data_IF_360516250342
#
_entry.id   IF_360516250342
#
_cell.length_a   1.000
_cell.length_b   1.000
_cell.length_c   1.000
_cell.angle_alpha   90.00
_cell.angle_beta   90.00
_cell.angle_gamma   90.00
#
_symmetry.space_group_name_H-M   'P 1'
#
loop_
_entity.id
_entity.type
_entity.pdbx_description
1 polymer ?
#
# COMPACT_ATOMS: atom_id res chain seq x y z
N UNK A 1 13.66 54.87 16.56
CA UNK A 1 12.44 55.05 16.04
C UNK A 1 13.00 55.59 14.46
N UNK A 2 12.82 54.74 13.74
CA UNK A 2 12.78 55.41 12.18
C UNK A 2 12.77 53.91 11.31
N UNK A 3 11.67 53.93 10.90
CA UNK A 3 11.24 52.38 9.68
C UNK A 3 11.09 53.55 8.65
N UNK A 4 12.21 52.81 7.72
CA UNK A 4 11.90 53.25 6.32
C UNK A 4 11.19 51.92 5.70
N UNK A 5 10.26 52.90 4.75
CA UNK A 5 9.60 51.64 3.70
C UNK A 5 10.18 51.74 2.44
N UNK A 6 10.06 50.53 1.97
CA UNK A 6 10.65 49.68 1.04
C UNK A 6 10.07 48.11 1.14
N UNK A 7 8.97 48.24 0.24
CA UNK A 7 9.37 47.18 -0.43
C UNK A 7 7.83 45.98 0.20
N UNK A 8 7.20 46.32 0.54
CA UNK A 8 5.96 44.76 0.22
C UNK A 8 6.28 43.99 -0.69
N UNK A 9 6.97 42.77 -0.74
CA UNK A 9 7.13 42.01 -1.43
C UNK A 9 6.62 40.49 -0.84
N UNK A 10 5.13 40.27 -0.54
CA UNK A 10 4.64 38.87 -1.20
C UNK A 10 5.31 37.75 0.30
N UNK A 11 4.32 37.49 1.34
CA UNK A 11 4.02 36.43 1.74
C UNK A 11 4.30 35.17 0.34
N UNK A 12 5.25 34.14 0.06
CA UNK A 12 5.22 33.04 -0.51
C UNK A 12 4.53 32.15 0.14
N UNK A 13 2.94 31.64 0.45
CA UNK A 13 3.31 30.63 0.34
C UNK A 13 3.23 29.61 -0.24
N UNK A 14 4.59 28.95 -0.37
CA UNK A 14 5.48 27.56 -1.02
C UNK A 14 3.74 26.74 -0.82
N UNK A 15 2.96 26.36 -1.68
CA UNK A 15 2.33 24.79 -0.99
C UNK A 15 2.91 23.98 -1.54
N UNK A 16 4.16 23.43 -0.87
CA UNK A 16 5.23 22.61 -1.32
C UNK A 16 3.89 21.24 -1.24
N UNK A 17 3.44 20.82 -3.10
CA UNK A 17 2.99 20.23 -3.53
C UNK A 17 4.16 18.80 -3.30
N UNK A 18 3.67 17.78 -2.06
CA UNK A 18 4.44 16.97 -2.14
C UNK A 18 4.01 15.66 -3.54
N UNK A 19 4.63 15.66 -4.21
CA UNK A 19 5.01 14.87 -5.67
C UNK A 19 4.42 13.21 -4.85
N UNK A 20 4.06 12.95 -5.60
CA UNK A 20 3.06 11.17 -4.86
C UNK A 20 5.35 10.89 -5.40
N UNK A 21 5.76 10.34 -4.59
CA UNK A 21 7.11 9.54 -5.24
C UNK A 21 6.65 8.33 -6.20
N UNK A 22 6.50 7.85 -6.93
CA UNK A 22 6.84 6.30 -7.68
C UNK A 22 8.03 6.21 -7.65
N UNK A 23 7.90 5.26 -6.42
CA UNK A 23 8.85 3.95 -6.14
C UNK A 23 9.27 2.82 -6.84
N UNK A 24 8.25 2.56 -7.79
CA UNK A 24 8.14 1.78 -8.99
C UNK A 24 6.97 1.74 -9.78
N UNK A 25 7.26 1.50 -11.07
CA UNK A 25 6.16 1.89 -11.87
C UNK A 25 6.36 0.20 -12.81
N UNK A 26 5.45 -0.10 -13.54
CA UNK A 26 5.62 -1.39 -14.17
C UNK A 26 4.41 -1.87 -15.33
N UNK A 27 4.37 -2.72 -15.91
CA UNK A 27 3.25 -3.16 -16.25
C UNK A 27 2.92 -4.72 -16.08
N UNK A 28 1.81 -5.77 -15.78
CA UNK A 28 2.15 -6.84 -14.87
C UNK A 28 0.80 -7.54 -15.24
N UNK A 29 0.70 -8.91 -14.31
CA UNK A 29 -0.62 -9.20 -14.33
C UNK A 29 -0.67 -9.67 -13.03
N UNK A 30 -2.05 -9.12 -12.62
CA UNK A 30 -2.77 -9.66 -11.35
C UNK A 30 -3.78 -10.86 -10.87
N UNK A 31 -3.64 -11.49 -10.07
CA UNK A 31 -4.90 -11.94 -9.57
C UNK A 31 -5.62 -11.26 -8.38
N UNK A 32 -6.99 -11.09 -8.42
CA UNK A 32 -7.83 -11.06 -6.97
C UNK A 32 -7.87 -12.10 -6.19
N UNK A 33 -7.61 -11.96 -4.84
CA UNK A 33 -8.29 -12.85 -3.63
C UNK A 33 -9.35 -12.02 -2.93
N UNK A 34 -10.39 -12.98 -2.48
CA UNK A 34 -11.73 -12.47 -1.53
C UNK A 34 -11.52 -13.41 0.07
N UNK A 35 -11.45 -12.61 0.85
CA UNK A 35 -11.37 -13.91 2.31
C UNK A 35 -12.49 -14.86 1.98
N UNK A 36 -12.63 -16.49 2.79
CA UNK A 36 -13.32 -17.43 2.42
C UNK A 36 -14.55 -16.99 3.61
N UNK A 37 -15.66 -16.60 3.06
CA UNK A 37 -17.40 -16.13 4.27
C UNK A 37 -17.73 -17.23 4.92
N UNK A 38 -17.43 -18.28 3.56
CA UNK A 38 -17.83 -20.04 3.97
C UNK A 38 -16.38 -20.65 4.00
N UNK A 39 -16.03 -21.11 5.05
CA UNK A 39 -15.04 -21.52 5.69
C UNK A 39 -15.18 -22.93 5.54
N UNK A 40 -16.45 -23.94 5.45
CA UNK A 40 -17.39 -25.09 5.26
C UNK A 40 -17.82 -24.99 3.89
N UNK A 41 -17.60 -25.06 2.60
CA UNK A 41 -19.01 -25.25 1.76
C UNK A 41 -18.14 -26.42 0.51
N UNK A 42 -19.22 -26.94 -0.08
CA UNK A 42 -18.82 -28.22 -0.74
C UNK A 42 -17.65 -29.36 -0.56
N UNK A 43 -18.08 -30.11 0.73
CA UNK A 43 -16.96 -30.74 1.72
C UNK A 43 -15.95 -30.35 1.51
N UNK A 44 -15.34 -29.18 1.50
CA UNK A 44 -13.81 -28.42 1.41
C UNK A 44 -13.75 -27.74 3.20
N UNK A 45 -12.67 -28.08 3.51
CA UNK A 45 -12.37 -27.14 4.76
C UNK A 45 -11.49 -25.88 4.33
N UNK A 46 -11.88 -24.55 4.23
CA UNK A 46 -11.18 -23.49 3.89
C UNK A 46 -10.93 -22.76 4.72
N UNK A 47 -11.27 -22.99 6.28
CA UNK A 47 -10.48 -22.06 7.34
C UNK A 47 -9.59 -21.61 7.42
N UNK A 48 -8.77 -22.68 6.79
CA UNK A 48 -6.88 -21.81 6.97
C UNK A 48 -6.77 -21.17 5.93
N UNK A 49 -7.19 -20.74 4.85
CA UNK A 49 -7.22 -19.85 3.87
C UNK A 49 -6.91 -18.64 4.09
N UNK A 50 -7.80 -17.61 4.59
CA UNK A 50 -7.93 -16.62 5.55
C UNK A 50 -6.42 -16.44 6.65
N UNK A 51 -5.91 -17.40 7.51
CA UNK A 51 -5.18 -17.04 8.48
C UNK A 51 -3.60 -16.98 7.70
N UNK A 52 -3.34 -16.84 6.10
CA UNK A 52 -2.29 -17.06 5.79
C UNK A 52 -1.83 -15.65 6.30
N UNK A 53 0.21 -15.67 6.88
CA UNK A 53 0.41 -14.58 7.49
C UNK A 53 1.16 -13.67 6.48
N UNK A 54 0.85 -12.17 6.37
CA UNK A 54 1.58 -11.48 5.86
C UNK A 54 2.92 -11.04 6.32
N UNK A 55 3.61 -11.42 4.63
CA UNK A 55 5.49 -10.99 5.15
C UNK A 55 5.50 -10.15 5.56
N UNK A 56 5.00 -8.50 5.46
CA UNK A 56 5.32 -6.94 5.20
C UNK A 56 4.85 -6.63 6.96
N UNK A 57 4.86 -7.68 8.25
CA UNK A 57 5.26 -7.17 9.74
C UNK A 57 6.48 -7.48 10.38
N UNK A 58 6.91 -6.23 10.53
CA UNK A 58 7.78 -6.15 11.30
C UNK A 58 8.58 -6.94 12.55
N UNK A 59 7.15 -7.21 13.60
CA UNK A 59 7.42 -7.51 14.70
C UNK A 59 6.80 -8.77 14.88
N UNK A 60 5.63 -8.73 14.17
CA UNK A 60 4.49 -9.87 14.45
C UNK A 60 3.78 -10.76 13.54
N UNK A 61 3.88 -11.78 12.64
CA UNK A 61 3.04 -11.73 11.61
C UNK A 61 1.40 -11.67 12.35
N UNK A 62 1.09 -11.25 11.14
CA UNK A 62 -0.53 -11.03 11.34
C UNK A 62 -0.95 -11.67 10.39
N UNK A 63 -2.50 -12.50 10.41
CA UNK A 63 -3.60 -12.77 9.43
C UNK A 63 -3.72 -11.98 8.74
N UNK A 64 -4.11 -12.27 7.40
CA UNK A 64 -5.44 -11.29 6.88
C UNK A 64 -6.25 -11.03 7.69
N UNK A 65 -6.99 -12.00 8.63
CA UNK A 65 -8.21 -11.58 9.13
C UNK A 65 -7.82 -10.61 10.55
N UNK A 66 -6.69 -10.61 10.79
CA UNK A 66 -5.39 -9.54 11.80
C UNK A 66 -5.66 -8.27 11.15
N UNK A 67 -5.35 -8.25 9.59
CA UNK A 67 -5.59 -7.12 9.21
C UNK A 67 -6.40 -5.74 9.18
N UNK A 68 -7.89 -7.10 9.03
CA UNK A 68 -9.01 -6.34 8.38
C UNK A 68 -9.50 -5.08 7.92
N UNK A 69 -8.68 -5.41 6.26
CA UNK A 69 -9.04 -4.71 5.53
C UNK A 69 -9.13 -5.48 3.98
N UNK A 70 -10.20 -4.57 3.20
CA UNK A 70 -10.02 -5.39 2.27
C UNK A 70 -9.32 -4.36 0.87
N UNK A 71 -8.47 -3.55 1.35
CA UNK A 71 -7.14 -2.99 0.36
C UNK A 71 -6.24 -3.28 0.17
N UNK A 72 -6.21 -4.13 0.29
CA UNK A 72 -5.08 -4.93 0.23
C UNK A 72 -3.49 -5.76 -1.06
N UNK A 73 -3.07 -5.34 -1.53
CA UNK A 73 -2.18 -5.85 -2.68
C UNK A 73 -0.99 -7.00 -2.22
N UNK A 74 -1.43 -8.04 -2.46
CA UNK A 74 -0.26 -8.75 -2.37
C UNK A 74 1.09 -8.94 -3.43
N UNK A 75 2.52 -8.74 -2.92
CA UNK A 75 2.91 -9.14 -4.44
C UNK A 75 4.17 -10.24 -4.51
N UNK A 76 4.89 -9.82 -5.02
CA UNK A 76 5.98 -11.16 -5.20
C UNK A 76 6.75 -11.30 -4.20
N UNK A 77 7.22 -12.42 -3.67
CA UNK A 77 7.95 -12.30 -2.46
C UNK A 77 9.77 -12.44 -2.38
N UNK A 78 9.70 -12.36 -3.39
CA UNK A 78 11.55 -12.15 -4.14
C UNK A 78 12.00 -10.56 -3.13
N UNK A 79 11.30 -9.57 -3.57
CA UNK A 79 12.14 -8.15 -2.93
C UNK A 79 11.64 -8.29 -1.62
N UNK A 80 10.71 -9.24 -1.05
CA UNK A 80 10.47 -9.24 0.49
C UNK A 80 11.21 -9.87 0.99
N UNK A 81 12.26 -10.82 0.49
CA UNK A 81 12.90 -11.52 1.52
C UNK A 81 14.12 -10.90 2.17
N UNK A 82 14.27 -9.49 1.50
CA UNK A 82 14.98 -9.02 1.99
C UNK A 82 15.06 -7.82 2.92
N UNK A 83 15.68 -7.02 4.08
CA UNK A 83 15.40 -5.81 5.10
C UNK A 83 14.88 -4.78 4.12
N UNK A 84 15.64 -4.79 3.01
CA UNK A 84 15.50 -3.71 2.41
C UNK A 84 14.92 -3.39 1.45
N UNK A 85 14.18 -4.10 0.72
CA UNK A 85 13.24 -4.68 0.43
C UNK A 85 11.71 -4.63 0.62
N UNK A 86 11.78 -4.97 2.43
CA UNK A 86 10.51 -4.73 2.80
C UNK A 86 10.38 -3.48 3.99
N UNK A 87 11.56 -2.62 4.10
CA UNK A 87 11.94 -1.27 3.82
C UNK A 87 11.28 -0.39 3.07
N UNK A 88 10.75 -1.09 1.29
CA UNK A 88 11.03 -0.09 -0.03
C UNK A 88 9.75 -0.29 0.46
N UNK A 89 9.27 -1.35 0.04
CA UNK A 89 7.28 -1.74 -0.31
C UNK A 89 6.55 -2.14 0.98
N UNK A 90 6.73 -2.50 2.05
CA UNK A 90 5.56 -2.70 2.43
C UNK A 90 4.90 -1.33 3.34
N UNK A 91 3.83 -0.95 3.56
CA UNK A 91 3.06 -0.25 3.67
C UNK A 91 3.06 1.01 2.84
N UNK A 92 3.23 0.92 1.32
CA UNK A 92 3.51 1.69 0.43
C UNK A 92 1.71 1.81 -0.15
N UNK A 93 1.54 2.84 -1.16
CA UNK A 93 0.15 2.44 -1.93
C UNK A 93 0.58 1.82 -3.16
N UNK A 94 0.05 1.24 -3.86
CA UNK A 94 -0.17 0.54 -5.23
C UNK A 94 -1.64 1.03 -5.88
N UNK A 95 -0.73 1.80 -6.95
CA UNK A 95 -1.63 2.39 -7.88
C UNK A 95 -1.75 1.34 -9.08
N UNK A 96 -2.93 0.87 -9.50
CA UNK A 96 -3.30 -0.13 -10.39
C UNK A 96 -4.28 0.38 -11.84
N UNK A 97 -3.71 0.83 -12.71
CA UNK A 97 -4.85 1.20 -13.64
C UNK A 97 -5.07 -0.16 -14.64
N UNK A 98 -6.35 0.23 -14.93
CA UNK A 98 -6.54 -1.33 -16.10
C UNK A 98 -7.45 -0.75 -16.76
N UNK A 99 -7.52 -0.88 -18.49
CA UNK A 99 -8.26 -0.33 -19.58
C UNK A 99 -8.63 1.71 -19.29
N UNK A 100 -7.60 2.02 -18.60
CA UNK A 100 -7.19 3.10 -18.43
C UNK A 100 -8.75 3.89 -16.81
N UNK A 101 -8.97 3.07 -16.20
CA UNK A 101 -9.41 2.97 -14.75
C UNK A 101 -8.58 2.77 -13.55
N UNK A 102 -8.57 3.71 -13.03
CA UNK A 102 -7.37 3.78 -11.45
C UNK A 102 -8.04 3.25 -10.62
N UNK A 103 -7.21 2.63 -9.62
CA UNK A 103 -7.86 1.83 -8.60
C UNK A 103 -6.55 2.32 -7.45
N UNK A 104 -7.05 2.59 -6.47
CA UNK A 104 -5.97 2.89 -5.15
C UNK A 104 -6.18 1.64 -4.03
N UNK A 105 -5.17 1.27 -3.65
CA UNK A 105 -4.96 0.09 -2.45
C UNK A 105 -3.38 0.33 -1.65
N UNK A 106 -3.51 0.07 -0.51
CA UNK A 106 -2.38 -0.30 0.50
C UNK A 106 -1.67 -1.25 0.27
N UNK A 107 0.18 -1.92 0.02
CA UNK A 107 0.68 -2.91 0.01
C UNK A 107 0.64 -3.18 1.65
N UNK A 108 -0.17 -4.57 2.15
CA UNK A 108 0.48 -4.76 4.05
C UNK A 108 1.82 -5.21 3.74
#
# INVERSE_FOLDING_TARGET
>A
MQVTTADIETVALAAVASAKHVILYGKGFGTYYYDVQQPQTCGTDLSLQNQGSVMCNFNSALSLNGINTNNLVAMSNLPLKTQAGRAQYCGKMVIVTVNDVVSDAASS
#
